data_IF_855267367756
#
_entry.id   IF_855267367756
#
_cell.length_a   1.000
_cell.length_b   1.000
_cell.length_c   1.000
_cell.angle_alpha   90.00
_cell.angle_beta   90.00
_cell.angle_gamma   90.00
#
_symmetry.space_group_name_H-M   'P 1'
#
loop_
_entity.id
_entity.type
_entity.pdbx_description
1 polymer ?
#
# COMPACT_ATOMS: atom_id res chain seq x y z
N UNK A 1 67.08 37.42 -25.63
CA UNK A 1 65.95 37.49 -25.05
C UNK A 1 65.42 36.16 -26.03
N UNK A 2 65.54 34.94 -26.14
CA UNK A 2 65.21 33.94 -27.18
C UNK A 2 63.50 33.54 -26.62
N UNK A 3 62.40 33.31 -27.10
CA UNK A 3 61.59 32.71 -27.09
C UNK A 3 61.74 31.33 -27.37
N UNK A 4 61.33 30.49 -26.74
CA UNK A 4 60.87 28.82 -27.38
C UNK A 4 59.74 28.84 -26.96
N UNK A 5 58.84 28.48 -28.58
CA UNK A 5 57.98 27.75 -28.50
C UNK A 5 57.75 26.31 -28.23
N UNK A 6 56.50 25.57 -27.13
CA UNK A 6 57.09 24.27 -27.37
C UNK A 6 55.35 23.94 -28.05
N UNK A 7 55.77 23.42 -28.99
CA UNK A 7 54.85 22.58 -29.64
C UNK A 7 54.67 21.62 -29.22
N UNK A 8 53.32 20.75 -28.75
CA UNK A 8 52.76 19.63 -28.44
C UNK A 8 52.43 19.02 -29.50
N UNK A 9 52.92 18.35 -29.45
CA UNK A 9 52.03 17.34 -30.67
C UNK A 9 51.13 15.86 -29.92
N UNK A 10 49.82 16.33 -30.11
CA UNK A 10 49.01 15.43 -29.32
C UNK A 10 48.68 14.68 -30.43
N UNK A 11 49.30 13.41 -30.11
CA UNK A 11 49.05 11.62 -31.00
C UNK A 11 47.73 11.35 -30.52
N UNK A 12 46.74 11.28 -31.90
CA UNK A 12 45.27 10.82 -31.74
C UNK A 12 45.86 9.14 -31.91
N UNK A 13 45.66 7.82 -30.54
CA UNK A 13 45.64 6.68 -30.82
C UNK A 13 43.96 6.71 -30.86
N UNK A 14 43.87 6.17 -32.30
CA UNK A 14 42.19 5.90 -32.14
C UNK A 14 42.15 4.49 -31.98
N UNK A 15 42.08 3.93 -30.61
CA UNK A 15 41.12 3.03 -30.53
C UNK A 15 39.84 2.75 -30.44
N UNK A 16 39.90 1.52 -32.21
CA UNK A 16 38.69 0.94 -32.83
C UNK A 16 37.96 -0.06 -31.48
N UNK A 17 37.53 0.25 -30.76
CA UNK A 17 36.68 -0.48 -29.56
C UNK A 17 35.71 -1.33 -30.74
N UNK A 18 35.53 -2.62 -31.48
CA UNK A 18 34.82 -3.20 -31.99
C UNK A 18 33.86 -3.40 -30.76
N UNK A 19 32.50 -2.59 -30.95
CA UNK A 19 31.35 -2.96 -30.38
C UNK A 19 30.82 -4.33 -30.98
N UNK A 20 31.24 -5.40 -29.53
CA UNK A 20 30.26 -6.44 -29.69
C UNK A 20 28.69 -5.43 -28.89
N UNK A 21 28.14 -5.53 -29.83
CA UNK A 21 26.60 -5.63 -29.63
C UNK A 21 26.04 -7.06 -29.01
N UNK A 22 26.08 -7.38 -27.81
CA UNK A 22 25.55 -8.18 -27.20
C UNK A 22 24.08 -7.96 -27.37
N UNK A 23 23.29 -8.10 -28.60
CA UNK A 23 22.06 -8.57 -28.56
C UNK A 23 21.40 -9.49 -27.18
N UNK A 24 21.34 -8.75 -26.32
CA UNK A 24 20.48 -9.44 -25.53
C UNK A 24 19.19 -9.77 -26.09
N UNK A 25 18.64 -11.02 -26.40
CA UNK A 25 17.44 -11.26 -26.70
C UNK A 25 16.67 -10.89 -25.43
N UNK A 26 15.81 -10.08 -25.43
CA UNK A 26 14.93 -9.17 -24.52
C UNK A 26 14.26 -10.33 -23.87
N UNK A 27 14.83 -11.10 -23.22
CA UNK A 27 13.33 -12.28 -22.59
C UNK A 27 11.58 -11.42 -22.41
N UNK A 28 11.08 -11.45 -23.13
CA UNK A 28 9.82 -11.30 -22.82
C UNK A 28 8.74 -11.93 -22.75
N UNK A 29 9.32 -13.15 -22.02
CA UNK A 29 8.64 -13.74 -20.68
C UNK A 29 7.84 -12.70 -19.64
N UNK A 30 6.70 -12.86 -19.39
CA UNK A 30 5.77 -12.63 -18.48
C UNK A 30 5.65 -10.95 -18.25
N UNK A 31 5.55 -10.91 -19.89
CA UNK A 31 5.10 -9.36 -19.54
C UNK A 31 3.73 -8.97 -20.09
N UNK A 32 3.04 -8.14 -19.15
CA UNK A 32 1.83 -7.87 -19.24
C UNK A 32 1.34 -6.01 -19.66
N UNK A 33 -0.10 -5.98 -20.06
CA UNK A 33 -0.11 -4.49 -20.80
C UNK A 33 -1.06 -4.64 -19.30
N UNK A 34 -0.46 -2.92 -18.83
CA UNK A 34 -1.48 -2.54 -17.49
C UNK A 34 -2.04 -1.11 -18.20
N UNK A 35 -2.98 -0.62 -18.05
CA UNK A 35 -3.26 0.71 -18.01
C UNK A 35 -2.51 2.06 -18.42
N UNK A 36 -1.19 2.22 -17.34
CA UNK A 36 -0.08 2.93 -17.49
C UNK A 36 1.08 2.65 -18.68
N UNK A 37 1.14 1.36 -18.98
CA UNK A 37 2.35 0.63 -19.66
C UNK A 37 2.83 -0.75 -19.43
N UNK A 38 4.00 -1.45 -20.01
CA UNK A 38 3.95 -2.67 -20.04
C UNK A 38 4.58 -2.72 -18.87
N UNK A 39 4.23 -4.02 -17.61
CA UNK A 39 5.24 -4.83 -16.48
C UNK A 39 5.48 -6.08 -17.34
N UNK A 40 6.82 -6.10 -16.14
CA UNK A 40 7.58 -7.34 -16.68
C UNK A 40 7.53 -8.09 -15.07
N UNK A 41 6.85 -9.45 -14.96
CA UNK A 41 7.30 -10.35 -13.29
C UNK A 41 8.66 -11.13 -13.76
N UNK A 42 9.09 -11.73 -12.93
CA UNK A 42 9.77 -12.89 -12.45
C UNK A 42 9.30 -14.21 -12.09
N UNK A 43 9.75 -14.98 -12.22
CA UNK A 43 9.73 -16.41 -11.62
C UNK A 43 10.20 -16.43 -10.43
N UNK A 44 9.37 -16.53 -9.53
CA UNK A 44 9.17 -16.98 -8.18
C UNK A 44 10.83 -17.94 -7.75
N UNK A 45 11.46 -17.67 -7.05
CA UNK A 45 12.65 -18.29 -6.68
C UNK A 45 12.79 -18.88 -5.59
N UNK A 46 11.22 -19.14 -4.66
CA UNK A 46 10.90 -20.02 -3.86
C UNK A 46 10.72 -21.45 -3.58
N UNK A 47 11.39 -21.89 -2.90
CA UNK A 47 10.68 -23.64 -2.99
C UNK A 47 9.95 -24.38 -2.76
N UNK A 48 9.30 -24.50 -3.86
CA UNK A 48 7.54 -25.30 -4.16
C UNK A 48 7.27 -24.07 -5.04
N UNK A 49 7.59 -23.00 -5.34
CA UNK A 49 6.80 -21.80 -6.11
C UNK A 49 7.52 -21.31 -7.59
N UNK A 50 8.13 -22.31 -8.11
CA UNK A 50 8.99 -22.06 -9.31
C UNK A 50 8.01 -21.69 -10.59
N UNK A 51 6.57 -22.64 -10.38
CA UNK A 51 5.68 -22.13 -11.03
C UNK A 51 4.78 -20.86 -11.17
N UNK A 52 5.17 -20.17 -10.17
CA UNK A 52 4.37 -18.43 -9.58
C UNK A 52 5.08 -17.53 -10.29
N UNK A 53 4.80 -17.00 -11.26
CA UNK A 53 5.25 -15.75 -11.17
C UNK A 53 4.57 -14.16 -10.81
N UNK A 54 5.77 -13.47 -10.22
CA UNK A 54 5.84 -12.45 -9.21
C UNK A 54 6.13 -11.35 -10.18
N UNK A 55 4.84 -10.26 -9.99
CA UNK A 55 5.35 -8.86 -10.07
C UNK A 55 5.52 -7.89 -8.78
N UNK A 56 6.34 -7.68 -8.86
CA UNK A 56 6.82 -6.78 -7.66
C UNK A 56 6.88 -4.93 -7.70
N UNK A 57 6.13 -4.91 -6.45
CA UNK A 57 5.74 -3.10 -7.15
C UNK A 57 5.12 -2.59 -8.36
N UNK A 58 4.46 -3.15 -8.32
CA UNK A 58 3.41 -2.37 -9.81
C UNK A 58 3.09 -1.00 -8.96
N UNK A 59 3.05 0.15 -10.09
CA UNK A 59 2.33 1.25 -9.61
C UNK A 59 0.87 1.44 -9.98
N UNK A 60 -0.01 1.44 -8.96
CA UNK A 60 -1.34 2.03 -9.06
C UNK A 60 -1.71 2.95 -9.10
N UNK A 61 -1.18 4.03 -8.29
CA UNK A 61 -1.20 5.40 -8.83
C UNK A 61 -0.14 6.42 -8.74
N UNK A 62 -0.05 7.66 -9.19
CA UNK A 62 1.38 8.27 -8.97
C UNK A 62 1.64 8.98 -7.24
N UNK A 63 3.30 8.96 -7.56
CA UNK A 63 3.75 8.67 -6.26
C UNK A 63 3.05 10.15 -5.28
N UNK A 64 2.75 9.94 -4.06
CA UNK A 64 1.48 10.49 -2.74
C UNK A 64 2.90 11.60 -2.68
N UNK A 65 3.72 12.29 -3.22
CA UNK A 65 5.14 13.05 -2.78
C UNK A 65 4.87 14.16 -2.71
N UNK A 66 5.55 15.64 -2.50
CA UNK A 66 5.64 16.46 -2.37
C UNK A 66 3.85 17.27 -2.33
N UNK A 67 3.86 18.03 -3.62
CA UNK A 67 2.56 19.08 -3.52
C UNK A 67 1.56 17.97 -3.66
N UNK A 68 1.08 16.18 -4.03
CA UNK A 68 0.40 15.57 -3.87
C UNK A 68 0.38 14.76 -2.23
N UNK A 69 1.27 15.23 -1.20
CA UNK A 69 1.28 14.68 0.21
C UNK A 69 -0.13 15.20 0.91
N UNK A 70 -0.84 14.43 1.27
CA UNK A 70 -2.81 14.62 1.80
C UNK A 70 -3.59 15.00 0.53
N UNK A 71 -3.09 14.44 -0.53
CA UNK A 71 -4.30 14.66 -1.58
C UNK A 71 -4.94 12.81 -1.80
N UNK A 72 -6.01 13.13 -2.83
CA UNK A 72 -6.69 11.89 -3.20
C UNK A 72 -5.24 11.25 -4.13
N UNK A 73 -5.31 9.53 -4.16
CA UNK A 73 -4.34 9.46 -5.01
C UNK A 73 -4.80 9.61 -6.55
N UNK A 74 -3.35 10.21 -7.03
CA UNK A 74 -3.99 10.55 -8.55
C UNK A 74 -3.41 9.39 -9.88
N UNK A 75 -3.51 9.48 -11.21
CA UNK A 75 -3.21 8.31 -12.11
C UNK A 75 -1.90 8.45 -12.33
N UNK A 76 -1.19 7.52 -12.23
CA UNK A 76 0.17 7.24 -12.10
C UNK A 76 0.36 7.70 -13.98
N UNK A 77 1.70 8.54 -14.36
CA UNK A 77 2.03 9.07 -15.71
C UNK A 77 2.11 7.26 -16.45
N UNK A 78 1.78 7.63 -17.93
CA UNK A 78 2.16 6.66 -18.78
C UNK A 78 3.59 6.70 -19.20
N UNK A 79 3.92 5.31 -19.57
CA UNK A 79 5.25 4.45 -19.44
C UNK A 79 5.51 4.13 -20.82
N UNK A 80 6.50 4.13 -21.92
CA UNK A 80 6.43 3.44 -22.84
C UNK A 80 6.90 2.07 -23.01
N UNK A 81 8.59 2.51 -21.77
CA UNK A 81 9.14 1.31 -21.71
C UNK A 81 8.33 -0.04 -21.13
N UNK A 82 9.27 -0.72 -20.80
CA UNK A 82 8.53 -2.01 -19.68
C UNK A 82 9.28 -2.11 -18.38
N UNK A 83 8.40 -1.66 -17.91
CA UNK A 83 9.14 -2.04 -16.38
C UNK A 83 8.99 -3.25 -15.92
N UNK A 84 9.93 -3.54 -15.21
CA UNK A 84 11.05 -4.64 -14.67
C UNK A 84 10.28 -4.38 -13.70
N UNK A 85 9.14 -5.28 -13.02
CA UNK A 85 8.83 -5.55 -11.35
C UNK A 85 9.58 -6.86 -10.52
N UNK A 86 10.63 -6.89 -10.67
CA UNK A 86 11.32 -7.91 -9.79
C UNK A 86 11.54 -7.68 -8.07
N UNK A 87 11.34 -6.56 -7.93
CA UNK A 87 11.99 -6.00 -6.43
C UNK A 87 10.49 -5.37 -5.86
N UNK A 88 9.95 -6.02 -4.35
CA UNK A 88 9.61 -4.87 -3.19
C UNK A 88 9.91 -3.32 -3.75
N UNK A 89 9.13 -2.14 -3.73
CA UNK A 89 9.84 -1.22 -3.66
C UNK A 89 9.55 -0.83 -1.67
N UNK A 90 10.09 0.54 -1.54
CA UNK A 90 10.28 0.85 -0.31
C UNK A 90 8.82 0.61 0.01
N UNK A 91 8.63 0.35 2.14
CA UNK A 91 7.86 0.31 2.00
C UNK A 91 6.74 1.36 2.50
N UNK A 92 5.89 2.14 2.86
CA UNK A 92 5.34 3.47 3.30
C UNK A 92 5.61 3.76 5.11
N UNK A 93 5.90 4.85 4.77
CA UNK A 93 6.42 6.08 5.47
C UNK A 93 5.91 5.34 7.29
N UNK A 94 6.39 5.07 8.27
CA UNK A 94 6.13 4.36 9.28
C UNK A 94 6.53 4.41 10.34
N UNK A 95 6.48 4.71 11.53
CA UNK A 95 7.12 3.86 12.84
C UNK A 95 7.60 2.87 13.23
N UNK A 96 8.74 2.55 13.29
CA UNK A 96 9.69 0.98 13.18
C UNK A 96 9.83 0.86 14.30
N UNK A 97 8.76 -0.16 15.62
CA UNK A 97 8.86 0.43 16.57
C UNK A 97 8.22 -1.08 17.55
N UNK A 98 7.31 -1.24 16.72
CA UNK A 98 6.77 -2.72 17.24
C UNK A 98 7.62 -3.93 16.90
N UNK A 99 8.70 -3.98 18.26
CA UNK A 99 9.18 -5.33 18.45
C UNK A 99 7.83 -6.43 19.21
N UNK A 100 7.52 -7.57 18.69
CA UNK A 100 6.72 -8.32 19.13
C UNK A 100 7.80 -8.92 20.74
N UNK A 101 7.02 -9.47 22.11
CA UNK A 101 7.64 -9.36 22.65
C UNK A 101 8.36 -10.80 22.55
N UNK A 102 8.08 -11.96 21.80
CA UNK A 102 9.18 -12.75 21.40
C UNK A 102 9.83 -12.42 20.61
N UNK A 103 11.03 -11.21 20.45
CA UNK A 103 11.56 -10.40 19.90
C UNK A 103 11.52 -11.36 18.06
N UNK A 104 10.31 -12.05 17.56
CA UNK A 104 10.32 -11.71 16.26
C UNK A 104 9.45 -11.02 15.76
N UNK A 105 10.40 -10.25 14.63
CA UNK A 105 9.79 -8.98 13.90
C UNK A 105 8.87 -9.26 13.13
N UNK A 106 7.73 -8.73 13.46
CA UNK A 106 6.60 -9.21 12.04
C UNK A 106 6.81 -8.70 10.87
N UNK A 107 8.26 -7.80 10.93
CA UNK A 107 8.58 -7.13 9.41
C UNK A 107 9.59 -7.78 8.81
N UNK A 108 10.37 -8.72 9.39
CA UNK A 108 11.74 -8.87 8.35
C UNK A 108 12.57 -8.57 9.31
N UNK A 109 13.82 -9.47 9.50
CA UNK A 109 15.28 -8.52 10.59
C UNK A 109 16.12 -7.86 9.86
N UNK A 110 15.49 -7.12 8.67
CA UNK A 110 15.83 -6.47 7.80
C UNK A 110 14.98 -5.29 7.88
N UNK A 111 14.72 -4.12 8.90
CA UNK A 111 13.45 -3.10 8.02
C UNK A 111 13.92 -2.32 6.67
N UNK A 112 13.18 -2.51 5.66
CA UNK A 112 13.47 -2.18 4.45
C UNK A 112 13.06 -0.71 4.74
N UNK A 113 13.62 0.10 3.27
CA UNK A 113 13.78 1.36 2.99
C UNK A 113 12.83 1.93 3.29
N UNK A 114 12.13 2.99 3.60
CA UNK A 114 10.83 3.84 4.06
C UNK A 114 10.68 4.54 2.50
N UNK A 115 9.82 5.14 2.17
CA UNK A 115 9.23 6.00 1.10
C UNK A 115 8.04 6.95 1.54
N UNK A 116 7.57 7.81 0.80
CA UNK A 116 6.47 8.38 0.61
C UNK A 116 5.94 7.39 -0.63
N UNK A 117 6.56 7.62 -2.05
CA UNK A 117 6.60 7.12 -2.61
C UNK A 117 5.89 5.08 -2.62
N UNK A 118 4.91 4.99 -2.06
CA UNK A 118 4.62 3.57 -1.91
C UNK A 118 3.67 3.22 -2.30
N UNK A 119 2.86 3.91 -3.23
CA UNK A 119 1.29 3.13 -3.93
C UNK A 119 1.55 1.91 -5.26
N UNK A 120 1.89 0.68 -4.56
CA UNK A 120 2.49 -0.34 -5.40
C UNK A 120 1.54 -1.35 -5.10
N UNK A 121 1.55 -1.69 -5.76
CA UNK A 121 0.82 -3.63 -5.23
C UNK A 121 1.97 -4.53 -6.18
N UNK A 122 2.10 -5.97 -5.17
CA UNK A 122 2.51 -6.59 -5.85
C UNK A 122 0.95 -7.89 -6.39
N UNK A 123 1.32 -8.85 -7.44
CA UNK A 123 0.63 -9.40 -7.94
C UNK A 123 1.47 -11.05 -8.22
N UNK A 124 1.11 -12.07 -7.28
CA UNK A 124 1.50 -13.38 -7.57
C UNK A 124 0.27 -14.06 -8.90
N UNK A 125 0.60 -14.76 -9.87
CA UNK A 125 0.04 -16.06 -10.63
C UNK A 125 1.05 -16.64 -11.03
N UNK A 126 0.49 -17.68 -12.28
CA UNK A 126 1.19 -18.44 -13.06
C UNK A 126 1.61 -18.46 -14.53
N UNK A 127 2.31 -18.88 -14.94
CA UNK A 127 2.36 -18.93 -16.35
C UNK A 127 1.33 -19.58 -17.37
N UNK A 128 0.67 -20.25 -16.62
CA UNK A 128 -0.48 -20.94 -16.75
C UNK A 128 -1.77 -19.95 -17.27
N UNK A 129 -1.59 -19.28 -15.66
CA UNK A 129 -2.96 -17.96 -16.00
C UNK A 129 -2.98 -17.24 -16.82
N UNK A 130 -1.38 -16.67 -17.07
CA UNK A 130 -0.98 -15.52 -17.83
C UNK A 130 -1.18 -15.58 -19.32
N UNK A 131 -1.07 -17.43 -19.53
CA UNK A 131 -1.20 -17.16 -21.34
C UNK A 131 -2.88 -18.25 -21.61
N UNK A 132 -3.52 -18.84 -20.15
CA UNK A 132 -4.64 -19.05 -20.45
C UNK A 132 -5.91 -18.23 -20.54
N UNK A 133 -7.34 -18.80 -21.38
CA UNK A 133 -8.58 -18.19 -21.64
C UNK A 133 -9.34 -18.55 -20.49
N UNK A 134 -8.96 -19.48 -19.33
CA UNK A 134 -9.77 -19.35 -18.34
C UNK A 134 -9.26 -18.19 -17.22
N UNK A 135 -9.93 -17.51 -17.21
CA UNK A 135 -9.78 -16.32 -15.75
C UNK A 135 -10.19 -17.14 -14.60
N UNK A 136 -9.31 -16.90 -13.53
CA UNK A 136 -9.30 -17.17 -11.98
C UNK A 136 -10.01 -16.21 -11.23
N UNK A 137 -10.29 -16.72 -10.19
CA UNK A 137 -10.75 -15.78 -8.81
C UNK A 137 -9.10 -14.90 -8.40
N UNK A 138 -9.67 -13.98 -7.93
CA UNK A 138 -8.58 -13.11 -7.47
C UNK A 138 -8.86 -12.61 -6.21
N UNK A 139 -7.54 -12.72 -5.20
CA UNK A 139 -7.98 -12.48 -3.60
C UNK A 139 -6.61 -11.54 -3.30
N UNK A 140 -7.62 -10.33 -3.24
CA UNK A 140 -6.49 -8.88 -2.65
C UNK A 140 -6.80 -8.65 -1.11
N UNK A 141 -5.32 -8.69 -0.82
CA UNK A 141 -5.30 -8.87 0.54
C UNK A 141 -4.52 -7.24 1.32
N UNK A 142 -4.97 -6.74 2.59
CA UNK A 142 -4.38 -5.85 3.17
C UNK A 142 -3.91 -6.58 4.18
N UNK A 143 -2.80 -5.61 4.10
CA UNK A 143 -1.98 -6.11 5.89
C UNK A 143 -2.35 -5.45 7.19
N UNK A 144 -2.45 -6.04 8.17
CA UNK A 144 -2.56 -5.82 9.31
C UNK A 144 -1.68 -4.23 10.10
N UNK A 145 -1.20 -4.19 10.95
CA UNK A 145 -0.72 -3.01 11.61
C UNK A 145 -1.56 -2.16 11.78
N UNK A 146 -2.91 -2.36 12.33
CA UNK A 146 -3.47 -1.04 12.60
C UNK A 146 -4.06 -0.58 11.08
N UNK A 147 -3.95 1.26 11.52
CA UNK A 147 -3.48 1.76 10.11
C UNK A 147 -2.39 2.49 10.05
N UNK A 148 -1.30 2.44 10.92
CA UNK A 148 -0.10 2.63 11.35
C UNK A 148 1.45 1.92 10.89
N UNK A 149 1.34 0.75 10.37
CA UNK A 149 2.58 0.24 10.50
C UNK A 149 2.37 -0.97 9.38
N UNK A 150 3.09 -1.52 8.68
CA UNK A 150 2.69 -3.11 8.13
C UNK A 150 3.39 -2.55 6.90
N UNK A 151 3.47 -3.52 5.83
CA UNK A 151 4.23 -3.60 4.11
C UNK A 151 3.87 -5.04 3.33
N UNK A 152 3.59 -5.25 2.59
CA UNK A 152 3.31 -6.41 1.53
C UNK A 152 4.32 -7.25 1.79
N UNK A 153 4.82 -7.25 1.92
CA UNK A 153 6.34 -8.28 2.00
C UNK A 153 7.08 -8.60 3.10
N UNK A 154 6.15 -8.66 3.97
CA UNK A 154 6.00 -9.51 5.17
C UNK A 154 5.99 -10.38 4.68
N UNK A 155 6.14 -11.69 5.92
CA UNK A 155 5.86 -13.54 5.77
C UNK A 155 4.23 -13.52 5.49
N UNK A 156 3.30 -12.99 5.68
CA UNK A 156 1.69 -12.35 5.96
C UNK A 156 1.26 -12.11 4.61
N UNK A 157 2.01 -10.96 3.83
CA UNK A 157 2.11 -10.75 2.70
C UNK A 157 2.71 -11.55 1.38
N UNK A 158 3.31 -13.02 1.92
CA UNK A 158 3.47 -14.09 0.62
C UNK A 158 2.24 -14.29 0.47
N UNK A 159 1.68 -14.68 -0.83
CA UNK A 159 0.72 -15.02 -1.57
C UNK A 159 1.03 -16.28 -2.36
N UNK A 160 2.08 -16.73 -3.00
CA UNK A 160 2.10 -17.35 -3.95
C UNK A 160 1.71 -18.80 -3.72
N UNK A 161 1.10 -19.15 -2.47
CA UNK A 161 0.38 -20.12 -1.82
C UNK A 161 -1.11 -20.10 -2.74
N UNK A 162 -1.39 -19.28 -2.91
CA UNK A 162 -3.00 -19.26 -3.61
C UNK A 162 -2.56 -18.88 -5.02
N UNK A 163 -1.15 -18.19 -5.63
CA UNK A 163 -1.43 -18.14 -7.38
C UNK A 163 -1.41 -20.34 -7.56
N UNK A 164 -0.35 -21.06 -6.50
CA UNK A 164 -0.54 -22.21 -7.27
C UNK A 164 -1.72 -23.05 -6.79
N UNK A 165 -2.51 -22.78 -5.87
CA UNK A 165 -4.16 -23.31 -5.96
C UNK A 165 -4.82 -22.24 -7.12
N UNK A 166 -4.24 -21.78 -8.33
CA UNK A 166 -5.13 -21.19 -9.57
C UNK A 166 -5.80 -19.88 -8.43
N UNK A 167 -5.50 -19.26 -7.94
CA UNK A 167 -6.26 -17.98 -7.22
C UNK A 167 -5.14 -16.44 -7.53
N UNK A 168 -5.59 -15.67 -8.11
CA UNK A 168 -4.37 -14.71 -8.56
C UNK A 168 -4.35 -13.55 -7.45
N UNK A 169 -3.45 -13.78 -6.68
CA UNK A 169 -3.07 -13.18 -5.45
C UNK A 169 -2.67 -11.45 -5.58
N UNK A 170 -3.24 -10.54 -4.83
CA UNK A 170 -2.70 -9.19 -5.29
C UNK A 170 -2.47 -8.59 -3.50
N UNK A 171 -1.55 -8.06 -3.04
CA UNK A 171 -1.28 -7.78 -1.48
C UNK A 171 -0.76 -6.21 -2.18
N UNK A 172 -0.91 -4.91 -1.57
CA UNK A 172 -1.45 -3.47 -1.76
C UNK A 172 -0.91 -2.98 -0.67
N UNK A 173 0.16 -2.30 -0.88
CA UNK A 173 0.28 -0.53 0.10
C UNK A 173 -0.59 0.09 0.10
N UNK A 174 -0.37 1.09 1.18
CA UNK A 174 -0.87 2.56 1.51
C UNK A 174 -0.50 3.26 1.68
N UNK A 175 -0.63 4.33 2.25
CA UNK A 175 -0.28 5.49 2.90
C UNK A 175 -0.91 5.13 4.54
N UNK A 176 0.48 5.03 5.65
CA UNK A 176 0.18 4.84 6.66
C UNK A 176 0.11 5.94 7.89
N UNK A 177 -0.35 6.13 9.07
CA UNK A 177 -0.16 6.70 10.00
C UNK A 177 -0.40 8.49 10.21
N UNK A 178 0.79 9.29 9.91
CA UNK A 178 0.30 10.65 9.11
C UNK A 178 -0.34 11.10 7.93
N UNK A 179 1.02 9.99 7.46
CA UNK A 179 0.97 10.24 5.59
C UNK A 179 -0.60 9.74 5.33
N UNK A 180 -0.94 8.78 5.92
CA UNK A 180 -2.91 8.57 5.77
C UNK A 180 -3.45 8.64 5.98
N UNK A 181 -3.56 9.53 7.25
CA UNK A 181 -5.00 9.88 8.03
C UNK A 181 -4.70 11.30 9.20
N UNK A 182 -3.48 11.79 8.54
CA UNK A 182 -3.67 13.09 9.06
C UNK A 182 -5.16 13.96 8.75
N UNK A 183 -5.46 14.57 9.45
CA UNK A 183 -6.80 15.33 9.57
C UNK A 183 -6.36 17.05 9.88
N UNK A 184 -6.77 18.18 8.96
CA UNK A 184 -6.03 19.55 9.36
C UNK A 184 -7.30 20.56 8.73
N UNK A 185 -7.83 21.80 9.21
CA UNK A 185 -8.53 22.77 9.01
C UNK A 185 -8.25 23.06 7.40
N UNK A 186 -6.88 23.57 7.63
CA UNK A 186 -6.38 23.61 6.00
C UNK A 186 -6.49 22.83 4.93
N UNK A 187 -6.52 21.79 5.27
CA UNK A 187 -6.57 20.37 4.28
C UNK A 187 -8.34 20.44 4.08
N UNK A 188 -9.12 20.34 5.32
CA UNK A 188 -10.70 20.71 4.97
C UNK A 188 -10.75 21.50 4.05
N UNK A 189 -10.72 22.58 4.29
CA UNK A 189 -10.57 24.08 3.30
C UNK A 189 -10.09 24.23 1.82
N UNK A 190 -8.77 23.01 1.94
CA UNK A 190 -8.49 23.12 0.27
C UNK A 190 -9.18 21.92 -0.43
N UNK A 191 -9.65 20.78 0.39
CA UNK A 191 -10.01 19.61 -0.26
C UNK A 191 -11.66 19.36 -0.13
N UNK A 192 -12.59 20.35 0.70
CA UNK A 192 -13.49 19.75 1.11
C UNK A 192 -14.05 18.86 2.41
N UNK A 193 -12.82 18.39 3.13
CA UNK A 193 -12.92 17.13 3.72
C UNK A 193 -10.88 17.02 3.59
N UNK A 194 -10.71 16.24 5.16
CA UNK A 194 -9.08 15.96 5.48
C UNK A 194 -9.55 14.43 6.04
N UNK A 195 -7.78 13.93 5.91
CA UNK A 195 -7.73 12.35 6.66
C UNK A 195 -8.20 11.44 5.30
N UNK A 196 -8.16 10.33 5.83
CA UNK A 196 -8.50 8.75 4.99
C UNK A 196 -7.93 8.64 3.55
N UNK A 197 -6.87 9.16 3.64
CA UNK A 197 -6.20 9.16 2.46
C UNK A 197 -5.46 7.65 2.38
N UNK A 198 -5.31 7.14 2.94
CA UNK A 198 -5.09 5.47 3.25
C UNK A 198 -6.38 4.77 2.79
N UNK A 199 -7.08 5.16 2.88
CA UNK A 199 -8.49 4.64 2.18
C UNK A 199 -8.85 5.21 1.26
N UNK A 200 -8.35 6.30 0.50
CA UNK A 200 -8.52 6.63 -0.84
C UNK A 200 -7.31 5.75 -1.63
N UNK A 201 -6.33 5.57 -0.99
CA UNK A 201 -5.36 4.63 -2.13
C UNK A 201 -5.82 3.11 -1.77
N UNK A 202 -6.24 2.46 -0.64
CA UNK A 202 -7.11 1.04 -0.63
C UNK A 202 -8.66 1.27 -2.58
N UNK A 203 -8.83 2.44 -2.06
CA UNK A 203 -10.06 2.24 -3.16
C UNK A 203 -9.76 2.49 -4.53
N UNK A 204 -8.47 3.19 -4.82
CA UNK A 204 -8.03 3.74 -5.97
C UNK A 204 -7.34 2.25 -6.48
N UNK A 205 -6.62 1.34 -5.43
CA UNK A 205 -5.79 0.16 -5.64
C UNK A 205 -6.92 -1.08 -6.11
N UNK A 206 -8.05 -0.95 -5.80
CA UNK A 206 -9.13 -1.82 -6.00
C UNK A 206 -9.70 -1.38 -7.47
N UNK A 207 -9.82 0.08 -7.84
CA UNK A 207 -10.20 0.35 -9.10
C UNK A 207 -9.14 0.08 -10.10
N UNK A 208 -8.11 0.08 -10.12
CA UNK A 208 -7.07 -0.10 -10.60
C UNK A 208 -6.73 -1.95 -11.28
N UNK A 209 -7.10 -2.62 -10.12
CA UNK A 209 -6.76 -4.10 -10.09
C UNK A 209 -8.13 -4.85 -10.82
N UNK A 210 -9.74 -3.52 -11.13
CA UNK A 210 -10.44 -4.32 -11.78
C UNK A 210 -10.34 -4.24 -13.15
N UNK A 211 -9.80 -3.02 -13.20
CA UNK A 211 -9.08 -2.95 -14.68
C UNK A 211 -8.08 -3.72 -15.04
N UNK A 212 -7.16 -4.16 -14.69
CA UNK A 212 -6.03 -4.48 -14.94
C UNK A 212 -5.72 -5.92 -15.10
N UNK A 213 -6.57 -6.48 -14.09
CA UNK A 213 -6.32 -7.82 -13.09
C UNK A 213 -6.52 -8.62 -14.48
N UNK A 214 -6.95 -8.87 -15.57
CA UNK A 214 -7.82 -10.09 -16.45
C UNK A 214 -6.37 -10.33 -17.48
N UNK A 215 -5.33 -9.15 -17.81
CA UNK A 215 -4.18 -9.58 -18.46
C UNK A 215 -3.44 -10.20 -17.28
N UNK A 216 -3.69 -10.61 -16.06
CA UNK A 216 -2.66 -11.15 -15.39
C UNK A 216 -3.46 -12.65 -15.01
N UNK A 217 -4.30 -12.90 -15.70
CA UNK A 217 -5.27 -14.10 -15.77
C UNK A 217 -6.20 -14.05 -14.56
N UNK A 218 -6.87 -12.81 -14.01
CA UNK A 218 -7.69 -13.12 -13.31
C UNK A 218 -9.12 -12.55 -13.66
N UNK A 219 -9.68 -12.93 -13.21
CA UNK A 219 -11.40 -12.41 -13.54
C UNK A 219 -12.01 -11.56 -12.56
N UNK A 220 -12.22 -10.28 -13.37
CA UNK A 220 -12.61 -9.20 -12.37
C UNK A 220 -13.91 -9.17 -11.56
N UNK A 221 -14.59 -9.74 -12.07
CA UNK A 221 -16.08 -10.19 -11.64
C UNK A 221 -16.07 -10.80 -10.92
N UNK A 222 -14.97 -11.58 -9.87
CA UNK A 222 -14.44 -12.87 -8.95
C UNK A 222 -13.72 -11.96 -7.76
N UNK A 223 -13.62 -10.96 -7.30
CA UNK A 223 -12.97 -10.73 -6.43
C UNK A 223 -13.27 -10.84 -5.21
N UNK A 224 -12.17 -11.16 -4.27
CA UNK A 224 -12.48 -11.73 -2.96
C UNK A 224 -12.02 -10.65 -2.07
N UNK A 225 -12.07 -9.67 -1.35
CA UNK A 225 -11.03 -8.81 -0.63
C UNK A 225 -10.89 -9.32 0.84
N UNK A 226 -9.47 -9.68 0.96
CA UNK A 226 -9.22 -10.03 3.07
C UNK A 226 -8.22 -8.98 3.67
N UNK A 227 -7.93 -9.29 4.69
CA UNK A 227 -6.62 -8.96 5.84
C UNK A 227 -7.17 -8.85 7.14
N UNK A 228 -6.31 -8.75 7.91
CA UNK A 228 -5.77 -9.19 9.20
C UNK A 228 -5.82 -8.22 10.11
N UNK A 229 -6.41 -8.22 10.90
CA UNK A 229 -6.45 -6.67 12.37
C UNK A 229 -6.75 -5.76 11.35
N UNK A 230 -5.92 -4.45 11.32
CA UNK A 230 -5.99 -3.67 10.80
C UNK A 230 -6.59 -3.66 9.60
N UNK A 231 -6.15 -5.04 8.67
CA UNK A 231 -6.56 -5.02 7.33
C UNK A 231 -7.93 -5.19 7.03
N UNK A 232 -8.86 -5.74 8.11
CA UNK A 232 -10.08 -5.87 8.44
C UNK A 232 -10.53 -4.41 8.62
N UNK A 233 -10.34 -3.93 9.29
CA UNK A 233 -11.45 -2.57 9.09
C UNK A 233 -11.21 -1.95 7.78
N UNK A 234 -9.46 -1.70 7.12
CA UNK A 234 -9.14 -0.96 6.08
C UNK A 234 -10.24 -2.00 4.60
N UNK A 235 -10.66 -3.09 4.52
CA UNK A 235 -11.94 -4.00 4.24
C UNK A 235 -12.78 -3.71 4.37
N UNK A 236 -13.57 -3.76 5.72
CA UNK A 236 -15.16 -3.37 6.08
C UNK A 236 -15.46 -1.67 5.72
N UNK A 237 -14.46 -0.96 6.02
CA UNK A 237 -14.47 0.72 5.78
C UNK A 237 -14.29 0.79 4.33
N UNK A 238 -13.42 0.26 3.46
CA UNK A 238 -13.91 0.20 1.53
C UNK A 238 -15.47 -0.37 1.24
N UNK A 239 -15.59 -1.08 1.90
CA UNK A 239 -16.86 -1.90 1.22
C UNK A 239 -18.38 -1.02 1.65
N UNK A 240 -18.37 -0.27 2.79
CA UNK A 240 -18.80 0.52 3.84
C UNK A 240 -18.88 2.17 2.97
N UNK A 241 -17.86 2.09 2.19
CA UNK A 241 -17.70 3.66 1.50
C UNK A 241 -18.91 4.07 0.32
N UNK A 242 -19.22 5.16 0.39
CA UNK A 242 -20.19 5.44 -0.92
C UNK A 242 -18.85 6.02 -2.36
N UNK A 243 -17.66 5.74 -2.08
CA UNK A 243 -17.13 6.48 -3.11
C UNK A 243 -16.37 5.28 -3.41
N UNK A 244 -16.73 3.85 -3.40
CA UNK A 244 -16.36 2.25 -3.56
C UNK A 244 -17.33 1.76 -4.72
N UNK A 245 -16.49 2.23 -6.21
CA UNK A 245 -17.31 2.08 -7.41
C UNK A 245 -16.95 0.65 -7.95
N UNK A 246 -16.34 -0.44 -6.92
CA UNK A 246 -15.85 -1.78 -7.54
C UNK A 246 -16.67 -2.94 -7.16
N UNK A 247 -17.40 -3.77 -7.55
CA UNK A 247 -18.49 -4.85 -6.82
C UNK A 247 -17.67 -5.60 -6.21
N UNK A 248 -17.50 -6.28 -4.90
CA UNK A 248 -16.77 -6.62 -4.41
C UNK A 248 -18.19 -7.73 -3.27
N UNK A 249 -18.51 -8.63 -3.47
CA UNK A 249 -19.21 -9.50 -2.78
C UNK A 249 -18.60 -10.70 -1.57
N UNK A 250 -17.39 -10.68 -2.18
CA UNK A 250 -16.68 -11.79 -0.69
C UNK A 250 -15.60 -11.13 0.00
N UNK A 251 -15.42 -11.29 1.58
CA UNK A 251 -14.74 -10.96 2.23
C UNK A 251 -13.99 -12.30 3.12
N UNK A 252 -12.64 -12.04 3.05
CA UNK A 252 -12.11 -13.04 3.91
C UNK A 252 -11.72 -12.07 5.53
N UNK A 253 -12.08 -11.97 7.08
CA UNK A 253 -11.57 -11.03 7.69
C UNK A 253 -11.17 -11.57 8.64
N UNK A 254 -10.25 -11.27 8.93
CA UNK A 254 -9.16 -12.62 9.82
C UNK A 254 -8.75 -11.76 11.11
N UNK A 255 -8.72 -11.87 12.15
CA UNK A 255 -8.90 -10.94 13.58
C UNK A 255 -9.09 -9.93 13.63
N UNK A 256 -10.26 -9.12 13.25
CA UNK A 256 -10.89 -7.83 13.39
C UNK A 256 -11.48 -7.08 13.42
N UNK A 257 -12.27 -8.07 13.63
CA UNK A 257 -13.62 -8.01 13.61
C UNK A 257 -14.36 -6.99 14.94
N UNK A 258 -14.01 -7.50 15.99
CA UNK A 258 -13.89 -6.68 17.23
C UNK A 258 -12.98 -5.18 17.44
N UNK A 259 -12.42 -5.10 16.48
CA UNK A 259 -11.54 -3.18 16.76
C UNK A 259 -12.20 -2.38 15.79
N UNK A 260 -13.39 -2.81 15.01
CA UNK A 260 -14.32 -1.96 14.82
C UNK A 260 -15.04 -1.21 15.15
N UNK A 261 -14.67 -0.03 15.83
CA UNK A 261 -15.44 0.85 16.88
C UNK A 261 -15.82 1.51 16.14
N UNK A 262 -16.22 2.41 16.50
CA UNK A 262 -17.06 4.32 16.13
C UNK A 262 -15.64 4.78 15.24
N UNK A 263 -16.08 5.60 14.67
CA UNK A 263 -15.14 6.67 13.80
C UNK A 263 -15.29 7.74 14.05
N UNK A 264 -13.55 8.25 14.55
CA UNK A 264 -14.10 10.00 15.01
C UNK A 264 -14.52 10.75 14.50
N UNK A 265 -15.02 12.24 15.26
CA UNK A 265 -15.67 13.08 13.93
C UNK A 265 -14.77 13.66 13.44
N UNK A 266 -15.08 14.45 12.14
CA UNK A 266 -14.41 15.37 10.79
C UNK A 266 -13.37 16.56 12.57
N UNK A 267 -14.48 16.82 12.92
CA UNK A 267 -13.62 17.73 13.91
C UNK A 267 -13.00 17.95 14.91
N UNK A 268 -13.37 16.15 15.68
CA UNK A 268 -12.29 15.86 16.71
C UNK A 268 -10.75 15.13 16.12
N UNK A 269 -10.60 14.56 14.26
CA UNK A 269 -10.01 14.45 13.85
C UNK A 269 -8.87 15.91 13.63
N UNK A 270 -9.24 16.64 13.12
CA UNK A 270 -8.97 18.26 13.05
C UNK A 270 -8.69 18.24 14.44
N UNK A 271 -8.95 18.51 15.36
CA UNK A 271 -8.09 19.28 16.65
C UNK A 271 -6.76 18.05 17.07
N UNK A 272 -6.93 16.71 16.65
CA UNK A 272 -5.56 15.96 17.09
C UNK A 272 -4.72 16.04 15.92
N UNK A 273 -4.89 16.19 15.09
CA UNK A 273 -4.08 16.67 14.30
C UNK A 273 -3.65 18.28 13.99
N UNK A 274 -4.09 18.94 14.95
CA UNK A 274 -3.80 20.56 15.18
C UNK A 274 -2.90 20.33 16.21
N UNK A 275 -3.26 19.09 17.63
CA UNK A 275 -2.53 19.28 18.38
C UNK A 275 -0.99 18.39 17.84
N UNK A 276 -1.31 17.46 16.78
CA UNK A 276 -0.16 16.87 16.56
C UNK A 276 0.91 17.63 15.75
N UNK A 277 0.82 18.85 15.00
CA UNK A 277 1.43 19.97 14.66
C UNK A 277 2.37 20.93 16.07
N UNK A 278 1.76 21.07 16.78
CA UNK A 278 1.75 21.53 18.36
C UNK A 278 3.10 20.68 18.99
N UNK A 279 3.20 19.71 18.77
CA UNK A 279 3.50 18.57 19.37
C UNK A 279 4.86 18.60 18.35
N UNK A 280 5.29 18.72 17.50
CA UNK A 280 5.92 19.19 16.28
C UNK A 280 6.90 20.41 16.56
N UNK A 281 6.39 20.99 17.45
CA UNK A 281 6.44 22.91 17.47
C UNK A 281 6.36 23.59 17.03
N UNK A 282 4.94 23.34 15.65
CA UNK A 282 4.63 24.21 14.58
C UNK A 282 3.85 25.03 15.02
N UNK A 283 3.00 25.71 14.45
CA UNK A 283 1.90 26.79 14.41
C UNK A 283 0.67 26.11 13.92
N UNK A 284 -0.17 26.27 14.61
CA UNK A 284 -1.68 25.49 13.98
C UNK A 284 -2.04 25.95 12.94
N UNK A 285 -1.72 27.01 12.46
CA UNK A 285 -1.84 28.13 10.99
C UNK A 285 -0.61 28.00 10.15
N UNK A 286 0.39 26.78 10.09
CA UNK A 286 1.17 26.83 9.51
C UNK A 286 0.14 26.69 7.70
N UNK A 287 1.44 26.98 7.08
CA UNK A 287 1.00 26.94 5.41
C UNK A 287 0.84 25.57 5.18
N UNK A 288 0.13 25.08 4.28
CA UNK A 288 -0.03 24.17 3.38
C UNK A 288 1.25 23.66 2.45
N UNK A 289 1.97 24.50 2.04
CA UNK A 289 3.46 24.45 1.10
C UNK A 289 3.92 24.30 2.15
N UNK A 290 4.17 25.04 3.21
CA UNK A 290 5.59 25.01 4.07
C UNK A 290 5.63 23.30 4.89
N UNK A 291 4.04 22.90 5.49
CA UNK A 291 3.75 21.56 6.08
C UNK A 291 4.57 20.45 4.93
N UNK A 292 4.02 20.91 3.22
CA UNK A 292 4.67 19.79 2.81
C UNK A 292 6.19 19.75 2.35
N UNK A 293 6.61 20.65 2.41
CA UNK A 293 7.98 20.89 2.46
C UNK A 293 8.76 19.98 3.40
N UNK A 294 8.57 19.74 4.44
CA UNK A 294 8.78 18.99 5.83
C UNK A 294 9.46 17.70 5.27
N UNK A 295 10.25 17.30 6.06
CA UNK A 295 11.16 15.98 5.88
C UNK A 295 10.28 14.87 6.34
N UNK A 296 9.65 13.53 5.68
CA UNK A 296 9.02 12.75 5.79
C UNK A 296 9.27 12.45 7.57
N UNK A 297 10.53 12.12 7.24
CA UNK A 297 11.47 11.46 8.88
C UNK A 297 10.79 12.51 9.98
N UNK A 298 11.01 13.92 9.96
CA UNK A 298 10.39 15.20 10.93
C UNK A 298 9.11 15.01 10.88
N UNK A 299 8.32 14.64 10.04
CA UNK A 299 6.89 13.93 10.11
C UNK A 299 6.56 13.07 10.89
N UNK A 300 7.24 11.46 11.16
CA UNK A 300 7.30 10.87 11.59
C UNK A 300 7.28 11.13 13.47
N UNK A 301 8.18 11.76 13.59
CA UNK A 301 8.88 11.66 15.57
C UNK A 301 7.89 12.58 16.86
N UNK A 302 7.05 12.77 16.23
CA UNK A 302 5.86 12.72 16.97
C UNK A 302 4.46 12.25 16.64
N UNK A 303 4.29 10.77 15.86
CA UNK A 303 2.86 10.25 15.32
C UNK A 303 2.43 9.41 16.19
N UNK A 304 3.15 8.86 16.57
CA UNK A 304 2.96 7.58 17.68
C UNK A 304 1.88 7.96 18.99
N UNK A 305 2.75 9.03 19.37
CA UNK A 305 2.49 9.43 20.83
C UNK A 305 0.91 10.29 20.77
N UNK A 306 0.79 11.25 19.49
CA UNK A 306 -0.56 11.90 19.54
C UNK A 306 -1.45 12.04 18.26
N UNK A 307 -0.59 11.29 17.14
CA UNK A 307 -1.84 10.26 15.79
C UNK A 307 -1.33 9.28 15.41
N UNK A 308 -2.45 8.46 16.38
CA UNK A 308 -2.37 6.75 16.43
C UNK A 308 -3.08 6.56 14.93
N UNK A 309 -3.11 7.13 13.94
CA UNK A 309 -3.67 6.77 12.39
C UNK A 309 -5.36 6.29 12.55
N UNK A 310 -5.96 7.31 12.68
CA UNK A 310 -6.96 7.12 12.49
C UNK A 310 -8.61 7.79 11.33
N UNK A 311 -9.05 6.72 10.99
CA UNK A 311 -10.02 6.76 9.59
C UNK A 311 -11.40 7.81 10.64
N UNK A 312 -11.50 8.83 9.86
CA UNK A 312 -12.57 10.10 10.00
C UNK A 312 -14.01 9.63 9.69
N UNK A 313 -15.27 10.00 10.25
CA UNK A 313 -16.30 10.35 9.28
C UNK A 313 -16.17 11.40 8.91
N UNK A 314 -15.97 11.71 7.48
CA UNK A 314 -15.63 12.77 6.52
C UNK A 314 -17.44 12.81 6.13
N UNK A 315 -18.74 11.98 5.90
CA UNK A 315 -19.42 11.77 4.83
C UNK A 315 -19.45 11.85 3.93
N UNK A 316 -17.99 11.73 3.45
CA UNK A 316 -17.73 11.35 1.59
C UNK A 316 -17.20 10.04 1.52
N UNK A 317 -16.38 9.89 2.06
CA UNK A 317 -15.18 8.21 2.35
C UNK A 317 -15.43 7.58 3.04
N UNK A 318 -15.96 7.94 4.19
CA UNK A 318 -16.56 7.61 5.87
C UNK A 318 -17.85 7.90 5.88
N UNK A 319 -18.60 7.40 5.55
CA UNK A 319 -20.35 7.83 5.80
C UNK A 319 -20.92 7.73 7.29
N UNK A 320 -20.94 6.88 7.39
CA UNK A 320 -21.54 5.83 8.64
C UNK A 320 -20.71 6.06 9.94
N UNK A 321 -20.87 6.48 10.99
CA UNK A 321 -20.49 6.51 12.66
C UNK A 321 -19.65 5.28 12.58
N UNK A 322 -19.85 4.43 12.35
CA UNK A 322 -19.28 3.11 12.85
C UNK A 322 -19.64 1.35 11.13
N UNK A 323 -18.79 0.59 11.49
CA UNK A 323 -19.78 -0.49 10.66
C UNK A 323 -20.32 -0.99 11.06
N UNK A 324 -20.65 -0.61 12.65
CA UNK A 324 -21.68 -1.62 13.17
C UNK A 324 -23.13 -0.92 12.36
N UNK A 325 -22.89 0.53 12.52
CA UNK A 325 -24.24 1.46 11.62
C UNK A 325 -24.60 0.97 9.93
N UNK A 326 -23.20 0.86 9.65
CA UNK A 326 -22.97 0.00 8.26
C UNK A 326 -23.90 -1.09 7.97
N UNK A 327 -23.27 -1.98 8.69
CA UNK A 327 -24.01 -3.08 8.84
C UNK A 327 -26.06 -2.94 9.01
N UNK A 328 -26.14 -2.53 10.03
CA UNK A 328 -27.60 -2.15 10.73
C UNK A 328 -28.26 -1.22 9.26
N UNK A 329 -28.00 -0.95 8.33
CA UNK A 329 -28.54 -0.18 7.03
C UNK A 329 -28.20 -0.82 6.00
N UNK A 330 -28.19 -2.40 6.58
CA UNK A 330 -27.61 -3.36 5.36
C UNK A 330 -26.52 -3.63 4.05
N UNK A 331 -25.47 -2.63 4.15
CA UNK A 331 -24.75 -2.38 3.41
C UNK A 331 -24.05 -3.60 2.83
N UNK A 332 -23.65 -4.79 4.18
CA UNK A 332 -23.54 -5.80 4.03
C UNK A 332 -24.18 -7.15 3.71
N UNK A 333 -25.80 -6.98 3.42
CA UNK A 333 -26.18 -8.03 3.61
C UNK A 333 -26.64 -8.87 2.02
N UNK A 334 -25.73 -9.02 1.08
CA UNK A 334 -25.10 -9.24 -0.11
C UNK A 334 -23.85 -9.99 -0.12
N UNK A 335 -22.92 -9.45 1.13
CA UNK A 335 -21.53 -9.62 0.98
C UNK A 335 -21.47 -11.16 1.84
N UNK A 336 -20.93 -11.99 1.34
CA UNK A 336 -20.20 -13.40 1.60
C UNK A 336 -19.41 -12.93 2.54
N UNK A 337 -18.89 -13.64 3.77
CA UNK A 337 -18.18 -13.17 4.70
C UNK A 337 -17.96 -14.44 5.32
N UNK A 338 -16.07 -14.72 5.10
CA UNK A 338 -15.90 -15.87 5.90
C UNK A 338 -14.91 -14.94 7.09
N UNK A 339 -15.23 -15.49 8.09
CA UNK A 339 -14.31 -14.80 9.57
C UNK A 339 -14.09 -15.50 10.70
N UNK A 340 -12.65 -15.66 11.22
CA UNK A 340 -11.81 -16.14 12.25
C UNK A 340 -11.56 -15.42 13.18
N UNK A 341 -10.99 -15.80 14.51
CA UNK A 341 -10.22 -15.36 15.66
C UNK A 341 -9.40 -16.39 15.98
N UNK A 342 -8.27 -15.70 16.33
CA UNK A 342 -7.09 -16.96 17.60
C UNK A 342 -7.74 -16.88 18.45
N UNK A 343 -8.17 -17.98 20.08
CA UNK A 343 -8.58 -18.52 20.54
C UNK A 343 -7.86 -17.16 21.76
N UNK A 344 -6.51 -16.86 22.03
CA UNK A 344 -5.37 -16.10 22.43
C UNK A 344 -5.63 -14.66 22.40
N UNK A 345 -6.71 -14.31 21.18
CA UNK A 345 -6.82 -12.76 21.08
C UNK A 345 -6.81 -11.71 21.92
N UNK A 346 -5.56 -10.61 22.18
CA UNK A 346 -6.21 -9.91 23.14
C UNK A 346 -5.72 -9.93 24.72
N UNK A 347 -5.23 -11.49 24.92
CA UNK A 347 -5.27 -12.34 26.43
C UNK A 347 -3.81 -11.61 26.65
N UNK A 348 -2.54 -11.11 25.87
CA UNK A 348 -1.62 -10.63 26.30
C UNK A 348 -2.14 -8.92 26.34
N UNK A 349 -2.79 -8.22 25.64
CA UNK A 349 -3.60 -6.78 26.04
C UNK A 349 -4.05 -7.06 27.37
N UNK A 350 -4.32 -7.73 28.56
CA UNK A 350 -4.74 -8.06 29.44
C UNK A 350 -3.80 -8.76 30.68
N UNK A 351 -3.50 -8.10 31.10
CA UNK A 351 -2.44 -8.84 32.54
C UNK A 351 -3.20 -9.27 33.08
N UNK A 352 -3.39 -10.94 33.53
CA UNK A 352 -4.23 -11.16 34.23
C UNK A 352 -3.70 -10.78 35.10
N UNK A 353 -4.83 -10.43 36.52
CA UNK A 353 -4.81 -10.31 38.12
C UNK A 353 -4.79 -11.25 38.87
N UNK A 354 -3.94 -11.15 39.60
CA UNK A 354 -3.63 -12.66 40.44
C UNK A 354 -5.18 -13.44 41.00
N UNK A 355 -6.08 -12.72 40.74
CA UNK A 355 -7.24 -13.27 41.16
C UNK A 355 -8.34 -14.11 40.27
N UNK A 356 -7.45 -13.88 39.07
CA UNK A 356 -8.48 -14.33 37.76
C UNK A 356 -7.87 -15.55 37.14
N UNK A 357 -6.94 -16.47 37.73
CA UNK A 357 -6.09 -17.65 37.71
C UNK A 357 -6.75 -18.73 38.91
#
# INVERSE_FOLDING_TARGET
MKKRMVVLMASAAMMMLSGMTVSASENLDNVVDTSYGKVQGINSTDEGYENVVQFKGVPYAAPPVGDLRWKAPMDHEKWDDILVCDTNREMPMQELGFVEPSGTDFHNNTAPEMSEDCLYLNISTTEENLTGDEKKPVYVWFHGGGLTVGHTYSAEGNLDAFAENDVIAVSVEQRLGVFGYLSLPQLSEEQGQSGNYGLMDQIKALEWIKENIANFGGDPENITVGGQSGGTTKATTMIASPKMDVDVDKLILESGLKYVGAFQSQEDAEKNGTAYLEDLGLSADISMEELRAMDGEELLKSASEHYPGRMNQDGLYVAYPSIQEAVNEGVFDDVSILSGANMGEGQYLQTPTADEF
#
